data_IF_835923652235
#
_entry.id   IF_835923652235
#
_cell.length_a   1.000
_cell.length_b   1.000
_cell.length_c   1.000
_cell.angle_alpha   90.00
_cell.angle_beta   90.00
_cell.angle_gamma   90.00
#
_symmetry.space_group_name_H-M   'P 1'
#
loop_
_entity.id
_entity.type
_entity.pdbx_description
1 polymer ?
#
# COMPACT_ATOMS: atom_id res chain seq x y z
N UNK A 1 -64.94 -42.49 65.41
CA UNK A 1 -63.62 -43.42 65.07
C UNK A 1 -63.56 -43.75 63.81
N UNK A 2 -62.40 -43.41 62.86
CA UNK A 2 -61.41 -42.31 63.28
C UNK A 2 -61.24 -41.14 62.30
N UNK A 3 -60.50 -40.24 62.51
CA UNK A 3 -60.09 -39.26 61.72
C UNK A 3 -59.40 -39.07 60.58
N UNK A 4 -59.53 -38.16 59.47
CA UNK A 4 -58.26 -38.33 58.79
C UNK A 4 -57.21 -37.85 59.14
N UNK A 5 -56.02 -38.23 58.28
CA UNK A 5 -54.82 -37.18 58.33
C UNK A 5 -54.31 -37.43 57.14
N UNK A 6 -53.67 -36.72 56.93
CA UNK A 6 -52.76 -36.69 55.30
C UNK A 6 -51.30 -36.35 55.92
N UNK A 7 -50.19 -37.13 55.71
CA UNK A 7 -48.94 -37.09 56.03
C UNK A 7 -48.25 -35.97 55.34
N UNK A 8 -47.39 -34.74 55.39
CA UNK A 8 -47.75 -33.28 54.88
C UNK A 8 -46.49 -33.57 53.94
N UNK A 9 -46.60 -32.13 53.41
CA UNK A 9 -45.94 -32.03 51.91
C UNK A 9 -44.38 -31.42 52.05
N UNK A 10 -43.53 -31.94 51.34
CA UNK A 10 -42.18 -32.36 51.54
C UNK A 10 -41.31 -30.95 51.07
N UNK A 11 -40.88 -30.49 52.39
CA UNK A 11 -40.00 -28.90 52.86
C UNK A 11 -39.09 -28.65 51.53
N UNK A 12 -39.29 -27.43 51.26
CA UNK A 12 -38.10 -27.13 49.73
C UNK A 12 -36.95 -26.66 51.03
N UNK A 13 -35.66 -27.93 50.29
CA UNK A 13 -34.44 -27.79 51.54
C UNK A 13 -33.52 -26.57 51.22
N UNK A 14 -33.55 -26.10 52.12
CA UNK A 14 -32.43 -24.62 51.80
C UNK A 14 -31.20 -24.94 51.61
N UNK A 15 -30.55 -24.80 50.95
CA UNK A 15 -28.94 -25.13 50.63
C UNK A 15 -28.14 -24.48 51.80
N UNK A 16 -27.84 -25.44 53.19
CA UNK A 16 -26.52 -25.01 54.06
C UNK A 16 -25.81 -24.36 53.42
N UNK A 17 -24.82 -23.55 53.24
CA UNK A 17 -23.91 -22.49 53.56
C UNK A 17 -22.80 -23.86 54.43
N UNK A 18 -22.20 -25.21 53.58
CA UNK A 18 -21.23 -25.74 54.62
C UNK A 18 -20.36 -24.81 54.77
N UNK A 19 -19.86 -24.29 56.06
CA UNK A 19 -19.03 -23.50 56.95
C UNK A 19 -17.84 -24.60 56.61
N UNK A 20 -16.60 -24.36 55.88
CA UNK A 20 -15.52 -25.36 55.37
C UNK A 20 -15.05 -25.06 56.91
N UNK A 21 -14.39 -26.49 57.22
CA UNK A 21 -13.58 -26.80 58.12
C UNK A 21 -12.22 -25.81 57.71
N UNK A 22 -11.55 -25.61 59.27
CA UNK A 22 -10.31 -25.04 59.61
C UNK A 22 -9.33 -25.98 58.59
N UNK A 23 -9.26 -27.06 58.64
CA UNK A 23 -8.50 -28.14 57.50
C UNK A 23 -8.37 -27.93 56.03
N UNK A 24 -9.89 -27.71 55.71
CA UNK A 24 -10.05 -27.23 54.32
C UNK A 24 -9.96 -25.90 54.11
N UNK A 25 -10.14 -24.79 54.52
CA UNK A 25 -9.72 -23.40 54.64
C UNK A 25 -8.09 -22.99 54.03
N UNK A 26 -7.32 -24.14 55.21
CA UNK A 26 -5.75 -24.39 55.24
C UNK A 26 -5.67 -24.81 54.31
N UNK A 27 -6.12 -26.20 53.38
CA UNK A 27 -5.41 -26.71 52.73
C UNK A 27 -5.96 -25.56 51.26
N UNK A 28 -7.07 -25.24 50.96
CA UNK A 28 -7.45 -24.29 49.68
C UNK A 28 -6.56 -23.00 49.81
N UNK A 29 -6.21 -22.80 51.19
CA UNK A 29 -4.80 -21.59 50.99
C UNK A 29 -3.54 -22.11 50.38
N UNK A 30 -3.08 -23.29 50.63
CA UNK A 30 -1.99 -24.01 50.18
C UNK A 30 -1.65 -24.00 49.09
N UNK A 31 -3.36 -24.45 48.44
CA UNK A 31 -3.42 -24.85 46.94
C UNK A 31 -3.16 -23.36 46.07
N UNK A 32 -3.84 -22.37 46.75
CA UNK A 32 -4.12 -20.85 46.57
C UNK A 32 -2.38 -20.30 45.95
N UNK A 33 -1.63 -20.67 46.86
CA UNK A 33 -0.25 -20.05 47.48
C UNK A 33 0.37 -20.83 46.16
N UNK A 34 -0.11 -22.09 45.81
CA UNK A 34 0.94 -22.67 44.85
C UNK A 34 0.26 -22.51 43.55
N UNK A 35 -0.73 -21.95 43.12
CA UNK A 35 -0.86 -21.68 41.82
C UNK A 35 -0.84 -20.22 41.34
N UNK A 36 -1.00 -19.49 42.58
CA UNK A 36 -0.52 -18.13 42.43
C UNK A 36 1.54 -18.10 42.56
N UNK A 37 2.28 -18.64 42.73
CA UNK A 37 3.79 -18.67 42.32
C UNK A 37 3.61 -19.64 41.15
N UNK A 38 2.94 -20.71 41.00
CA UNK A 38 3.02 -21.39 39.47
C UNK A 38 2.50 -20.02 38.10
N UNK A 39 1.98 -19.28 38.69
CA UNK A 39 1.51 -18.12 37.55
C UNK A 39 2.20 -17.20 37.59
N UNK A 40 2.77 -17.08 38.95
CA UNK A 40 4.44 -15.57 38.60
C UNK A 40 5.19 -16.27 37.97
N UNK A 41 5.57 -17.60 38.17
CA UNK A 41 6.77 -18.17 37.45
C UNK A 41 6.39 -18.03 35.57
N UNK A 42 5.27 -18.36 35.70
CA UNK A 42 5.31 -18.55 33.90
C UNK A 42 4.73 -17.00 33.26
N UNK A 43 4.42 -16.03 34.06
CA UNK A 43 4.74 -14.86 33.48
C UNK A 43 6.09 -14.13 33.40
N UNK A 44 7.08 -14.92 34.83
CA UNK A 44 8.57 -14.17 34.22
C UNK A 44 9.04 -15.36 32.95
N UNK A 45 8.57 -15.97 33.38
CA UNK A 45 9.05 -17.15 32.16
C UNK A 45 9.21 -16.05 30.60
N UNK A 46 7.82 -16.22 30.41
CA UNK A 46 7.26 -15.09 29.23
C UNK A 46 7.47 -14.17 28.96
N UNK A 47 8.00 -13.36 29.80
CA UNK A 47 8.89 -11.86 30.03
C UNK A 47 10.04 -12.33 29.25
N UNK A 48 10.81 -12.86 29.78
CA UNK A 48 12.08 -13.23 29.44
C UNK A 48 12.37 -14.12 28.28
N UNK A 49 11.61 -14.25 27.93
CA UNK A 49 10.90 -15.08 26.47
C UNK A 49 11.40 -14.34 25.49
N UNK A 50 10.14 -13.19 25.44
CA UNK A 50 10.32 -12.22 24.92
C UNK A 50 11.19 -10.89 24.89
N UNK A 51 11.75 -11.33 26.14
CA UNK A 51 12.98 -9.67 25.91
C UNK A 51 13.81 -10.93 25.01
N UNK A 52 14.17 -11.97 25.21
CA UNK A 52 14.80 -12.71 24.13
C UNK A 52 14.83 -12.86 22.50
N UNK A 53 13.58 -12.94 22.50
CA UNK A 53 12.77 -12.60 20.78
C UNK A 53 13.07 -11.27 20.61
N UNK A 54 13.12 -10.27 21.35
CA UNK A 54 13.29 -9.13 21.02
C UNK A 54 14.64 -8.73 20.24
N UNK A 55 15.50 -9.34 21.56
CA UNK A 55 17.20 -9.17 21.02
C UNK A 55 17.81 -9.52 20.10
N UNK A 56 17.09 -10.54 19.86
CA UNK A 56 17.42 -11.55 18.63
C UNK A 56 16.56 -10.75 17.07
N UNK A 57 15.55 -10.15 17.20
CA UNK A 57 14.97 -9.77 16.29
C UNK A 57 15.85 -8.43 15.88
N UNK A 58 16.24 -7.61 16.88
CA UNK A 58 17.06 -6.17 16.98
C UNK A 58 18.68 -6.84 16.41
N UNK A 59 19.11 -7.69 16.48
CA UNK A 59 20.26 -8.50 16.18
C UNK A 59 20.05 -8.39 14.66
N UNK A 60 19.10 -9.48 14.40
CA UNK A 60 18.92 -10.05 13.35
C UNK A 60 18.54 -8.62 12.17
N UNK A 61 17.32 -7.41 12.14
CA UNK A 61 17.44 -6.76 12.17
C UNK A 61 18.36 -5.50 11.56
N UNK A 62 19.27 -5.59 12.67
CA UNK A 62 20.48 -4.34 12.13
C UNK A 62 21.23 -5.14 11.46
N UNK A 63 21.74 -6.32 11.49
CA UNK A 63 22.48 -7.20 10.53
C UNK A 63 22.34 -7.27 8.83
N UNK A 64 20.73 -7.24 9.18
CA UNK A 64 20.11 -7.26 8.01
C UNK A 64 20.44 -5.56 6.79
N UNK A 65 20.10 -4.73 7.81
CA UNK A 65 20.32 -3.18 7.41
C UNK A 65 21.57 -3.00 7.09
N UNK A 66 22.64 -3.25 7.71
CA UNK A 66 24.01 -3.44 7.40
C UNK A 66 24.48 -3.93 6.02
N UNK A 67 23.90 -4.93 5.95
CA UNK A 67 24.39 -5.95 4.27
C UNK A 67 22.98 -5.09 3.32
N UNK A 68 22.19 -4.03 3.58
CA UNK A 68 21.79 -3.38 2.41
C UNK A 68 22.70 -2.15 2.66
N UNK A 69 22.88 -1.52 3.60
CA UNK A 69 23.63 -0.60 2.97
C UNK A 69 24.90 -1.07 2.72
N UNK A 70 25.61 -1.61 2.85
CA UNK A 70 26.68 -2.29 1.79
C UNK A 70 26.62 -2.53 0.60
N UNK A 71 25.75 -3.66 0.19
CA UNK A 71 25.06 -3.27 -1.01
C UNK A 71 24.27 -1.87 -1.71
N UNK A 72 24.37 -0.96 -0.85
CA UNK A 72 23.74 0.08 -1.79
C UNK A 72 25.13 0.91 -1.71
N UNK A 73 26.31 0.92 -1.06
CA UNK A 73 27.80 1.47 -1.07
C UNK A 73 28.12 1.06 -2.26
N UNK A 74 27.81 -0.22 -2.36
CA UNK A 74 28.71 -1.16 -3.76
C UNK A 74 28.56 -0.80 -5.24
N UNK A 75 26.68 -0.48 -4.92
CA UNK A 75 25.48 -0.19 -6.47
C UNK A 75 26.59 1.57 -6.63
N UNK A 76 26.79 2.06 -5.66
CA UNK A 76 26.65 3.47 -5.88
C UNK A 76 27.99 3.52 -6.53
N UNK A 77 29.36 2.96 -5.51
CA UNK A 77 30.75 2.90 -6.49
C UNK A 77 30.73 2.32 -7.87
N UNK A 78 29.73 1.12 -8.13
CA UNK A 78 30.04 0.36 -9.30
C UNK A 78 29.34 1.74 -10.68
N UNK A 79 28.15 2.54 -10.35
CA UNK A 79 27.46 3.59 -10.97
C UNK A 79 28.88 4.50 -10.94
N UNK A 80 29.39 5.17 -10.63
CA UNK A 80 30.52 5.92 -10.42
C UNK A 80 31.58 5.51 -11.32
N UNK A 81 31.91 4.06 -11.45
CA UNK A 81 32.72 3.49 -12.21
C UNK A 81 32.35 3.39 -13.91
N UNK A 82 31.18 3.47 -13.64
CA UNK A 82 30.23 2.93 -15.46
C UNK A 82 30.20 4.82 -15.75
N UNK A 83 29.56 5.79 -14.91
CA UNK A 83 29.49 6.95 -15.20
C UNK A 83 30.96 7.46 -15.62
N UNK A 84 31.94 7.38 -14.89
CA UNK A 84 33.48 7.37 -15.20
C UNK A 84 34.11 7.25 -16.81
N UNK A 85 33.25 5.91 -17.14
CA UNK A 85 34.19 5.07 -17.68
C UNK A 85 33.39 5.72 -19.17
N UNK A 86 31.74 6.09 -19.44
CA UNK A 86 31.15 6.64 -20.13
C UNK A 86 31.37 8.24 -21.00
N UNK A 87 32.02 8.71 -19.75
CA UNK A 87 32.39 10.19 -19.45
C UNK A 87 34.00 10.28 -20.81
N UNK A 88 34.91 9.20 -20.21
CA UNK A 88 35.70 8.80 -21.22
C UNK A 88 35.71 8.36 -22.58
N UNK A 89 34.60 7.82 -22.64
CA UNK A 89 34.27 7.03 -24.01
C UNK A 89 33.73 8.64 -24.70
N UNK A 90 33.20 9.24 -24.09
CA UNK A 90 32.50 10.53 -24.52
C UNK A 90 33.68 11.63 -25.12
N UNK A 91 34.83 11.89 -24.40
CA UNK A 91 35.65 12.71 -24.44
C UNK A 91 36.69 11.98 -25.85
N UNK A 92 36.69 10.81 -25.74
CA UNK A 92 37.49 10.53 -26.85
C UNK A 92 36.82 10.09 -28.20
N UNK A 93 35.64 10.15 -27.98
CA UNK A 93 34.46 10.63 -29.32
C UNK A 93 34.75 12.15 -29.29
N UNK A 94 34.71 12.67 -28.77
CA UNK A 94 34.56 14.57 -29.00
C UNK A 94 36.18 14.49 -29.58
N UNK A 95 37.06 13.89 -29.08
CA UNK A 95 38.32 14.48 -29.94
C UNK A 95 38.47 13.66 -31.04
N UNK A 96 37.87 12.75 -31.35
CA UNK A 96 38.28 12.64 -32.79
C UNK A 96 37.61 13.38 -33.95
N UNK A 97 35.94 13.67 -33.21
CA UNK A 97 35.00 14.82 -34.00
C UNK A 97 35.99 16.18 -33.91
N UNK A 98 36.58 17.01 -33.21
CA UNK A 98 37.64 17.88 -33.10
C UNK A 98 38.68 17.59 -34.37
N UNK A 99 39.37 16.34 -34.30
CA UNK A 99 40.72 16.27 -35.04
C UNK A 99 40.21 16.09 -36.65
N UNK A 100 38.50 15.76 -36.98
CA UNK A 100 38.54 15.36 -38.46
C UNK A 100 37.42 17.02 -39.09
N UNK A 101 37.42 17.92 -37.95
CA UNK A 101 37.10 19.07 -38.28
C UNK A 101 38.08 19.97 -38.61
N UNK A 102 39.20 20.22 -38.14
CA UNK A 102 40.53 20.81 -38.75
C UNK A 102 40.89 20.03 -39.80
N UNK A 103 40.44 19.37 -40.36
CA UNK A 103 40.80 18.37 -41.88
C UNK A 103 40.34 19.34 -43.15
N UNK A 104 39.22 19.64 -42.67
CA UNK A 104 38.05 20.44 -43.90
C UNK A 104 37.55 21.77 -44.01
N UNK A 105 38.52 23.10 -44.55
CA UNK A 105 38.03 23.63 -44.99
C UNK A 105 39.58 24.50 -45.75
N UNK A 106 39.37 24.56 -47.31
CA UNK A 106 39.63 25.90 -48.13
C UNK A 106 39.62 27.31 -48.38
N UNK A 107 40.25 28.60 -48.32
CA UNK A 107 39.72 29.42 -48.49
C UNK A 107 38.45 30.16 -48.98
N UNK A 108 37.73 30.61 -48.79
CA UNK A 108 37.84 32.44 -49.20
C UNK A 108 36.95 33.14 -48.94
N UNK A 109 37.27 34.57 -48.81
CA UNK A 109 37.26 35.97 -48.69
C UNK A 109 36.36 36.62 -49.04
N UNK A 110 34.95 37.10 -48.60
CA UNK A 110 34.86 38.86 -48.35
C UNK A 110 33.55 39.12 -48.60
N UNK A 111 32.78 39.93 -47.90
CA UNK A 111 33.18 41.56 -47.43
C UNK A 111 32.32 42.22 -46.25
N UNK A 112 32.69 43.11 -45.45
CA UNK A 112 31.47 44.13 -44.85
C UNK A 112 30.80 44.12 -43.47
N UNK A 113 30.98 43.98 -42.36
CA UNK A 113 30.70 45.82 -41.78
C UNK A 113 29.54 46.05 -42.03
N UNK A 114 28.69 46.35 -40.89
CA UNK A 114 29.28 47.11 -39.40
C UNK A 114 28.57 47.08 -38.29
N UNK A 115 28.85 47.05 -37.47
CA UNK A 115 27.64 47.17 -35.77
C UNK A 115 26.86 47.62 -35.47
N UNK A 116 26.25 47.28 -34.04
CA UNK A 116 25.28 47.56 -33.27
C UNK A 116 23.32 47.98 -33.51
N UNK A 117 23.13 47.70 -32.97
CA UNK A 117 23.06 47.16 -31.36
C UNK A 117 21.93 45.96 -31.18
N UNK A 118 22.10 45.87 -29.23
CA UNK A 118 20.64 44.81 -28.75
C UNK A 118 19.71 44.06 -29.39
N UNK A 119 20.01 43.01 -28.84
CA UNK A 119 18.72 42.03 -29.24
C UNK A 119 19.37 41.18 -27.93
N UNK A 120 18.62 41.51 -26.61
CA UNK A 120 17.96 40.61 -25.50
C UNK A 120 16.75 39.45 -26.17
N UNK A 121 16.79 38.02 -25.65
CA UNK A 121 15.55 37.20 -25.36
C UNK A 121 15.97 36.50 -23.98
N UNK A 122 14.57 37.01 -23.11
CA UNK A 122 14.51 36.42 -22.19
C UNK A 122 14.02 34.72 -22.27
N UNK A 123 14.48 34.31 -21.45
CA UNK A 123 14.77 32.75 -21.19
C UNK A 123 13.41 31.97 -21.14
N UNK A 124 13.62 30.49 -22.14
CA UNK A 124 12.83 29.59 -22.27
C UNK A 124 13.08 28.12 -21.61
N UNK A 125 12.93 28.01 -20.65
CA UNK A 125 13.49 26.59 -20.02
C UNK A 125 12.75 25.16 -20.84
N UNK A 126 13.35 24.80 -20.65
CA UNK A 126 13.80 23.32 -21.13
C UNK A 126 14.64 22.48 -20.47
N UNK A 127 13.69 21.73 -19.65
CA UNK A 127 14.17 20.80 -18.50
C UNK A 127 13.57 19.21 -19.02
N UNK A 128 14.04 18.30 -18.75
CA UNK A 128 14.81 16.67 -18.39
C UNK A 128 14.79 15.96 -19.07
N UNK A 129 14.60 14.42 -18.69
CA UNK A 129 15.10 13.84 -17.10
C UNK A 129 16.17 12.57 -17.73
N UNK A 130 17.30 12.25 -17.18
CA UNK A 130 17.63 11.91 -15.59
C UNK A 130 16.86 10.68 -15.04
N UNK A 131 17.13 9.72 -15.68
CA UNK A 131 17.09 8.22 -15.32
C UNK A 131 17.78 7.83 -13.88
N UNK A 132 17.08 7.92 -13.01
CA UNK A 132 17.56 7.19 -11.28
C UNK A 132 16.68 5.61 -10.96
N UNK A 133 17.40 4.60 -10.90
CA UNK A 133 16.26 3.60 -10.64
C UNK A 133 15.83 3.54 -9.37
N UNK A 134 14.82 4.02 -8.71
CA UNK A 134 14.28 4.30 -7.26
C UNK A 134 12.66 3.16 -7.04
N UNK A 135 13.49 1.77 -7.21
CA UNK A 135 12.39 0.67 -7.46
C UNK A 135 12.65 -0.42 -6.71
N UNK A 136 12.99 -0.42 -5.43
CA UNK A 136 13.08 -1.77 -4.94
C UNK A 136 12.51 -1.76 -3.13
N UNK A 137 11.86 -2.84 -2.80
CA UNK A 137 11.59 -3.48 -1.87
C UNK A 137 10.20 -2.22 -0.75
N UNK A 138 9.42 -2.11 -1.22
CA UNK A 138 8.36 -1.26 -0.35
C UNK A 138 6.92 -2.15 0.33
N UNK A 139 6.57 -3.25 -1.21
CA UNK A 139 5.62 -4.27 -0.42
C UNK A 139 6.17 -5.46 -0.29
N UNK A 140 5.60 -6.15 0.43
CA UNK A 140 6.00 -7.20 1.28
C UNK A 140 5.39 -8.55 1.87
N UNK A 141 5.30 -9.90 0.99
CA UNK A 141 4.22 -10.35 2.50
C UNK A 141 4.01 -10.68 3.84
N UNK A 142 3.51 -9.83 4.56
CA UNK A 142 3.35 -9.88 5.65
C UNK A 142 2.88 -11.11 6.31
N UNK A 143 3.10 -12.41 6.78
CA UNK A 143 2.80 -13.98 7.02
C UNK A 143 2.15 -13.62 8.43
N UNK A 144 0.77 -13.51 8.48
CA UNK A 144 -0.14 -14.23 9.36
C UNK A 144 -1.88 -13.64 8.53
N UNK A 145 -2.24 -15.12 8.60
CA UNK A 145 -3.39 -15.28 8.39
C UNK A 145 -4.02 -15.50 6.62
N UNK A 146 -4.87 -16.35 6.31
CA UNK A 146 -4.61 -17.22 4.86
C UNK A 146 -5.40 -16.43 3.99
N UNK A 147 -6.84 -15.77 4.46
CA UNK A 147 -7.08 -14.35 2.96
C UNK A 147 -6.76 -13.45 2.98
N UNK A 148 -5.31 -12.81 3.99
CA UNK A 148 -4.43 -11.95 3.51
C UNK A 148 -3.72 -12.31 2.13
N UNK A 149 -3.25 -13.60 2.48
CA UNK A 149 -2.22 -14.24 1.55
C UNK A 149 -3.14 -14.04 -0.42
N UNK A 150 -4.18 -14.33 -0.21
CA UNK A 150 -4.48 -14.73 -1.20
C UNK A 150 -4.69 -13.58 -2.21
N UNK A 151 -5.57 -12.29 -1.74
CA UNK A 151 -5.49 -11.03 -2.67
C UNK A 151 -4.33 -10.49 -2.60
N UNK A 152 -3.68 -10.08 -1.46
CA UNK A 152 -2.24 -9.21 -1.77
C UNK A 152 -1.19 -9.94 -2.21
N UNK A 153 -1.24 -11.32 -2.90
CA UNK A 153 -0.44 -12.23 -3.56
C UNK A 153 -0.98 -12.08 -5.09
N UNK A 154 -2.11 -11.99 -5.47
CA UNK A 154 -2.38 -11.68 -6.92
C UNK A 154 -2.22 -10.52 -7.25
N UNK A 155 -2.17 -9.57 -6.33
CA UNK A 155 -1.51 -8.07 -6.90
C UNK A 155 0.17 -8.00 -6.83
N UNK A 156 0.95 -8.81 -5.81
CA UNK A 156 2.01 -8.80 -5.63
C UNK A 156 2.87 -9.44 -6.26
N UNK A 157 2.13 -10.65 -7.20
CA UNK A 157 3.01 -11.75 -8.40
C UNK A 157 2.49 -10.79 -9.86
N UNK A 158 1.53 -10.26 -9.74
CA UNK A 158 1.16 -9.19 -10.95
C UNK A 158 2.10 -8.08 -11.01
N UNK A 159 2.49 -7.34 -9.81
CA UNK A 159 3.35 -5.95 -10.03
C UNK A 159 4.75 -6.97 -10.35
N UNK A 160 5.43 -7.85 -9.61
CA UNK A 160 6.42 -8.88 -9.80
C UNK A 160 6.75 -9.32 -11.35
N UNK A 161 5.43 -9.64 -11.95
CA UNK A 161 5.36 -10.26 -13.08
C UNK A 161 6.09 -9.13 -14.26
N UNK A 162 4.45 -7.78 -13.73
CA UNK A 162 5.69 -6.75 -15.03
C UNK A 162 6.70 -5.99 -14.89
N UNK A 163 7.21 -6.11 -13.42
CA UNK A 163 8.41 -5.79 -13.40
C UNK A 163 9.87 -6.89 -13.94
N UNK A 164 9.19 -7.77 -14.24
CA UNK A 164 10.16 -9.03 -14.89
C UNK A 164 10.13 -8.82 -16.35
N UNK A 165 8.78 -8.09 -16.71
CA UNK A 165 8.83 -7.92 -18.34
C UNK A 165 9.83 -6.88 -18.64
N UNK A 166 9.30 -5.72 -17.68
CA UNK A 166 10.54 -4.12 -17.90
C UNK A 166 11.72 -4.59 -17.83
N UNK A 167 12.42 -5.83 -16.86
CA UNK A 167 13.99 -6.24 -16.84
C UNK A 167 14.22 -6.95 -18.24
N UNK A 168 13.06 -7.09 -18.84
CA UNK A 168 13.85 -8.10 -20.09
C UNK A 168 13.63 -7.37 -21.29
N UNK A 169 13.27 -6.29 -20.93
CA UNK A 169 13.14 -5.06 -22.28
C UNK A 169 11.91 -5.07 -22.75
N UNK A 170 10.79 -5.43 -22.10
CA UNK A 170 9.60 -5.07 -23.10
C UNK A 170 9.12 -4.17 -22.54
N UNK A 171 8.57 -3.49 -23.83
CA UNK A 171 8.01 -1.56 -23.78
C UNK A 171 7.53 -1.43 -22.69
N UNK A 172 7.66 -0.29 -21.58
CA UNK A 172 7.11 0.31 -20.44
C UNK A 172 5.14 0.48 -21.38
N UNK A 173 5.48 0.94 -22.61
CA UNK A 173 3.51 0.99 -23.09
C UNK A 173 3.12 -0.02 -23.29
N UNK A 174 3.93 -1.18 -23.30
CA UNK A 174 2.92 -3.13 -23.53
C UNK A 174 2.90 -3.31 -21.87
N UNK A 175 3.74 -2.85 -21.24
CA UNK A 175 3.75 -3.45 -19.97
C UNK A 175 2.50 -2.87 -18.84
N UNK A 176 2.21 -1.61 -19.12
CA UNK A 176 1.19 -0.55 -18.36
C UNK A 176 0.20 -0.34 -19.01
N UNK A 177 0.07 -0.55 -20.50
CA UNK A 177 -1.06 -0.46 -21.09
C UNK A 177 -1.87 0.89 -21.19
N UNK A 178 -2.97 1.20 -21.04
CA UNK A 178 -3.43 2.77 -21.49
C UNK A 178 -3.40 3.50 -19.90
N UNK A 179 -3.60 4.89 -20.56
CA UNK A 179 -3.17 5.65 -19.29
C UNK A 179 -4.54 5.72 -18.52
N UNK A 180 -5.68 5.44 -19.57
CA UNK A 180 -7.13 5.66 -18.62
C UNK A 180 -7.26 4.32 -17.82
N UNK A 181 -8.52 3.93 -17.19
CA UNK A 181 -8.68 2.89 -16.59
C UNK A 181 -9.53 2.52 -17.50
N UNK A 182 -10.49 0.88 -17.96
CA UNK A 182 -11.61 0.09 -18.74
C UNK A 182 -12.12 -0.03 -17.60
N UNK A 183 -13.27 0.24 -17.20
CA UNK A 183 -14.30 -0.14 -16.47
C UNK A 183 -14.71 -1.65 -17.05
N UNK A 184 -14.80 -2.13 -18.40
CA UNK A 184 -15.68 -3.10 -18.94
C UNK A 184 -15.55 -4.44 -18.17
N UNK A 185 -14.47 -4.93 -17.58
CA UNK A 185 -14.70 -6.40 -17.06
C UNK A 185 -15.23 -6.60 -16.09
N UNK A 186 -15.24 -4.80 -15.20
CA UNK A 186 -15.47 -4.82 -13.49
C UNK A 186 -17.09 -4.87 -14.23
N UNK A 187 -17.94 -4.25 -15.18
CA UNK A 187 -18.98 -3.61 -15.43
C UNK A 187 -19.90 -5.14 -15.88
N UNK A 188 -19.21 -6.24 -16.57
CA UNK A 188 -19.50 -7.00 -17.43
C UNK A 188 -18.86 -8.56 -17.32
N UNK A 189 -18.35 -8.66 -15.75
CA UNK A 189 -17.30 -10.01 -15.16
C UNK A 189 -18.13 -11.91 -15.39
N UNK A 190 -18.68 -11.23 -16.45
CA UNK A 190 -19.32 -12.87 -17.14
C UNK A 190 -18.92 -12.85 -18.53
N UNK A 191 -18.68 -11.79 -19.15
CA UNK A 191 -17.84 -11.43 -20.59
C UNK A 191 -16.46 -11.57 -20.23
N UNK A 192 -16.35 -12.55 -21.93
CA UNK A 192 -14.83 -12.90 -21.94
C UNK A 192 -13.49 -11.32 -22.16
N UNK A 193 -12.54 -11.24 -21.21
CA UNK A 193 -12.09 -9.89 -20.71
C UNK A 193 -11.21 -9.63 -21.49
N UNK A 194 -11.54 -8.15 -22.17
CA UNK A 194 -11.07 -7.97 -23.07
C UNK A 194 -9.89 -6.63 -22.90
N UNK A 195 -10.18 -6.11 -21.71
CA UNK A 195 -9.00 -4.88 -21.44
C UNK A 195 -7.95 -5.57 -21.24
N UNK A 196 -7.14 -4.30 -20.63
CA UNK A 196 -5.66 -4.36 -20.44
C UNK A 196 -5.53 -5.20 -19.22
N UNK A 197 -4.56 -6.15 -19.30
CA UNK A 197 -4.24 -7.01 -18.05
C UNK A 197 -3.81 -5.79 -16.86
N UNK A 198 -3.67 -4.89 -16.47
CA UNK A 198 -3.82 -3.90 -15.55
C UNK A 198 -5.62 -3.93 -14.91
N UNK A 199 -5.89 -3.31 -15.71
CA UNK A 199 -7.34 -3.36 -15.34
C UNK A 199 -7.77 -4.74 -14.97
N UNK A 200 -7.84 -5.71 -15.91
CA UNK A 200 -8.23 -7.15 -15.70
C UNK A 200 -8.21 -7.80 -14.20
N UNK A 201 -6.96 -7.78 -13.50
CA UNK A 201 -6.73 -7.64 -12.37
C UNK A 201 -6.79 -6.96 -10.95
N UNK A 202 -7.12 -5.66 -11.51
CA UNK A 202 -8.42 -5.14 -10.57
C UNK A 202 -9.65 -5.52 -10.54
N UNK A 203 -10.48 -6.01 -12.03
CA UNK A 203 -11.94 -6.11 -11.51
C UNK A 203 -11.66 -7.71 -10.90
N UNK A 204 -11.12 -8.66 -11.27
CA UNK A 204 -10.55 -9.52 -10.85
C UNK A 204 -10.79 -9.36 -9.10
N UNK A 205 -9.90 -8.84 -8.20
CA UNK A 205 -9.97 -8.40 -7.16
C UNK A 205 -11.10 -7.76 -6.50
N UNK A 206 -11.95 -7.00 -7.32
CA UNK A 206 -13.14 -6.33 -6.92
C UNK A 206 -14.22 -6.74 -7.24
N UNK A 207 -14.08 -8.48 -8.05
CA UNK A 207 -15.37 -9.31 -7.83
C UNK A 207 -15.28 -10.04 -6.54
N UNK A 208 -14.57 -9.92 -6.10
CA UNK A 208 -14.39 -11.01 -4.81
C UNK A 208 -15.04 -10.07 -2.92
N UNK A 209 -15.76 -9.10 -3.76
CA UNK A 209 -16.93 -7.94 -2.76
C UNK A 209 -18.16 -7.34 -3.49
N UNK A 210 -18.44 -8.82 -3.40
CA UNK A 210 -20.33 -8.76 -4.22
C UNK A 210 -21.09 -7.46 -3.66
N UNK A 211 -20.91 -7.15 -2.10
CA UNK A 211 -21.71 -6.19 -1.15
C UNK A 211 -21.57 -5.24 -1.36
N UNK A 212 -19.99 -4.66 -1.99
CA UNK A 212 -19.39 -3.25 -2.19
C UNK A 212 -20.24 -2.45 -3.29
N UNK A 213 -21.15 -1.52 -3.25
CA UNK A 213 -21.51 -0.82 -4.54
C UNK A 213 -20.96 -0.31 -5.67
N UNK A 214 -21.41 -0.06 -7.05
CA UNK A 214 -20.61 0.07 -7.99
C UNK A 214 -19.61 1.88 -7.93
N UNK A 215 -19.94 2.44 -7.20
CA UNK A 215 -19.31 3.74 -7.19
C UNK A 215 -17.81 3.87 -6.67
N UNK A 216 -17.93 2.98 -4.88
CA UNK A 216 -16.94 2.80 -4.38
C UNK A 216 -16.05 1.59 -5.41
N UNK A 217 -16.56 0.75 -6.04
CA UNK A 217 -16.08 -0.67 -6.78
C UNK A 217 -15.04 0.36 -7.64
N UNK A 218 -15.61 1.15 -8.38
CA UNK A 218 -14.78 1.77 -9.77
C UNK A 218 -14.11 2.86 -9.23
N UNK A 219 -14.44 3.91 -7.98
CA UNK A 219 -13.51 4.45 -7.18
C UNK A 219 -12.03 3.63 -6.44
N UNK A 220 -12.37 2.79 -6.18
CA UNK A 220 -10.92 1.51 -5.42
C UNK A 220 -10.38 1.39 -6.69
N UNK A 221 -10.89 0.81 -8.36
CA UNK A 221 -10.29 0.71 -9.62
C UNK A 221 -9.39 1.26 -9.95
N UNK A 222 -9.72 2.78 -9.54
CA UNK A 222 -9.31 3.95 -9.96
C UNK A 222 -7.85 4.34 -9.32
N UNK A 223 -7.70 3.77 -7.82
CA UNK A 223 -6.58 4.50 -7.13
C UNK A 223 -5.65 3.00 -7.54
N UNK A 224 -6.36 1.54 -7.55
CA UNK A 224 -5.48 0.43 -7.27
C UNK A 224 -4.91 0.60 -9.33
N UNK A 225 -5.02 1.27 -9.79
CA UNK A 225 -4.51 2.18 -11.37
C UNK A 225 -3.21 2.74 -11.10
N UNK A 226 -3.70 3.85 -10.71
CA UNK A 226 -2.63 4.40 -9.69
C UNK A 226 -1.83 4.12 -9.73
N UNK A 227 -2.03 3.08 -7.81
CA UNK A 227 -0.71 2.79 -7.66
C UNK A 227 -0.06 1.70 -8.18
N UNK A 228 -0.58 0.77 -8.80
CA UNK A 228 0.36 -0.12 -9.46
C UNK A 228 1.00 0.30 -10.45
N UNK A 229 0.21 1.27 -11.46
CA UNK A 229 0.98 1.81 -12.32
C UNK A 229 2.68 2.24 -12.06
N UNK A 230 2.49 3.27 -10.72
CA UNK A 230 3.91 3.98 -10.27
C UNK A 230 4.07 2.78 -9.56
N UNK A 231 4.01 1.53 -9.04
CA UNK A 231 4.89 0.39 -8.32
C UNK A 231 5.71 -0.69 -9.46
N UNK A 232 4.71 -0.61 -10.64
CA UNK A 232 5.00 -1.31 -11.71
C UNK A 232 6.43 -0.63 -12.61
N UNK A 233 5.92 0.70 -12.90
CA UNK A 233 7.13 1.99 -12.91
C UNK A 233 7.08 2.69 -12.60
N UNK A 234 8.12 3.25 -11.43
CA UNK A 234 7.87 4.23 -10.75
C UNK A 234 8.63 5.36 -11.28
N UNK A 235 8.11 6.05 -11.64
CA UNK A 235 8.54 7.80 -12.69
C UNK A 235 7.46 8.93 -12.28
N UNK A 236 8.05 9.68 -12.99
CA UNK A 236 7.20 11.41 -12.62
C UNK A 236 6.46 11.16 -13.30
N UNK A 237 5.93 10.72 -14.23
CA UNK A 237 4.20 11.31 -14.94
C UNK A 237 3.47 10.29 -13.97
N UNK A 238 3.62 8.88 -14.01
CA UNK A 238 2.76 8.41 -13.36
C UNK A 238 2.52 8.61 -11.76
N UNK A 239 3.85 9.02 -11.18
CA UNK A 239 3.82 9.69 -9.76
C UNK A 239 2.67 11.10 -9.89
N UNK A 240 2.74 11.78 -10.89
CA UNK A 240 2.56 13.54 -10.82
C UNK A 240 0.63 13.28 -11.09
N UNK A 241 0.65 12.13 -11.43
CA UNK A 241 -1.09 12.03 -11.73
C UNK A 241 -1.22 11.53 -10.69
N UNK A 242 -0.80 10.60 -9.21
CA UNK A 242 -1.49 10.54 -8.06
C UNK A 242 -1.96 11.24 -7.43
N UNK A 243 -2.63 12.00 -7.01
CA UNK A 243 -3.54 12.63 -5.59
C UNK A 243 -2.28 12.62 -4.58
N UNK A 244 -1.86 13.96 -4.03
CA UNK A 244 -0.95 14.21 -3.40
C UNK A 244 -1.18 13.45 -1.66
N UNK A 245 -3.00 12.53 -1.41
CA UNK A 245 -3.12 12.02 -0.71
C UNK A 245 -2.60 10.81 -0.62
N UNK A 246 -2.72 10.06 -1.65
CA UNK A 246 -2.45 8.77 -2.65
C UNK A 246 -0.93 8.66 -3.00
N UNK A 247 -0.07 9.42 -3.06
CA UNK A 247 1.13 9.65 -2.95
C UNK A 247 2.33 8.54 -1.70
N UNK A 248 3.06 7.80 -2.08
CA UNK A 248 3.38 7.05 -0.69
C UNK A 248 4.36 7.85 0.18
N UNK A 249 3.76 7.50 1.40
CA UNK A 249 4.64 7.88 2.66
C UNK A 249 5.76 7.93 3.40
N UNK A 250 6.32 8.46 3.57
CA UNK A 250 7.99 7.81 4.14
C UNK A 250 7.57 6.86 4.90
N UNK A 251 6.87 6.06 5.60
CA UNK A 251 6.32 4.67 5.97
C UNK A 251 6.58 3.88 4.97
N UNK A 252 5.83 4.33 4.27
CA UNK A 252 5.56 2.95 2.92
C UNK A 252 6.77 2.59 2.55
N UNK A 253 7.81 3.87 2.07
CA UNK A 253 9.06 3.85 1.82
C UNK A 253 10.00 2.56 2.45
N UNK A 254 9.94 3.03 4.01
CA UNK A 254 11.05 2.79 4.42
C UNK A 254 10.88 0.96 5.44
N UNK A 255 9.59 1.01 5.59
CA UNK A 255 8.87 0.01 6.30
C UNK A 255 8.47 -1.24 5.27
N UNK A 256 8.59 -2.22 5.11
CA UNK A 256 7.65 -3.46 4.21
C UNK A 256 6.37 -3.61 5.08
N UNK A 257 5.33 -3.76 4.43
CA UNK A 257 4.13 -4.11 4.42
C UNK A 257 2.77 -4.42 3.55
N UNK A 258 1.75 -4.91 4.25
CA UNK A 258 0.81 -5.49 3.12
C UNK A 258 0.46 -4.73 1.78
N UNK A 259 0.24 -5.29 1.06
CA UNK A 259 0.09 -4.14 -0.60
C UNK A 259 -1.37 -3.70 -0.93
N UNK A 260 -2.11 -4.08 -0.04
CA UNK A 260 -3.61 -3.94 0.16
C UNK A 260 -3.28 -2.43 0.82
N UNK A 261 -2.78 -2.10 1.66
CA UNK A 261 -2.59 -0.53 2.54
C UNK A 261 -1.98 -0.23 1.61
N UNK A 262 -1.49 0.30 0.29
CA UNK A 262 -1.43 1.08 -0.46
C UNK A 262 -2.21 1.93 -0.94
N UNK A 263 -3.26 1.20 -1.21
CA UNK A 263 -4.57 1.21 -1.92
C UNK A 263 -5.44 2.23 -0.95
N UNK A 264 -5.18 2.41 0.48
CA UNK A 264 -5.83 3.25 1.11
C UNK A 264 -5.94 4.79 1.39
N UNK A 265 -7.02 5.96 1.01
CA UNK A 265 -7.44 7.32 0.75
C UNK A 265 -6.33 8.12 1.71
N UNK A 266 -6.28 7.55 2.80
CA UNK A 266 -5.77 8.28 4.04
C UNK A 266 -4.67 8.15 4.17
N UNK A 267 -3.50 8.94 3.96
CA UNK A 267 -1.95 8.59 4.09
C UNK A 267 -2.08 8.12 5.76
N UNK A 268 -2.18 8.63 6.73
CA UNK A 268 -2.14 8.62 8.41
C UNK A 268 -2.56 7.47 8.68
N UNK A 269 -3.46 7.14 7.65
CA UNK A 269 -4.26 5.11 8.04
C UNK A 269 -2.95 4.53 7.52
N UNK A 270 -2.80 5.20 6.69
CA UNK A 270 -1.76 4.08 6.02
C UNK A 270 -0.73 3.87 7.14
N UNK A 271 0.24 4.91 7.04
CA UNK A 271 1.29 4.80 8.29
C UNK A 271 0.46 4.20 9.61
N UNK A 272 -0.42 4.04 10.15
CA UNK A 272 -0.63 3.08 11.63
C UNK A 272 -0.95 2.06 11.11
N UNK A 273 -1.23 1.21 9.94
CA UNK A 273 -1.55 -0.19 9.53
C UNK A 273 -0.30 -0.52 9.86
N UNK A 274 0.68 0.35 9.10
CA UNK A 274 2.17 -0.61 8.62
C UNK A 274 2.73 -0.49 10.26
N UNK A 275 2.51 0.63 11.01
CA UNK A 275 3.23 0.65 12.54
C UNK A 275 2.63 -0.04 13.63
N UNK A 276 1.13 -0.76 13.09
CA UNK A 276 1.03 -1.54 14.34
C UNK A 276 0.09 -2.39 13.53
N UNK A 277 0.26 -3.53 13.03
CA UNK A 277 -0.61 -4.31 11.97
C UNK A 277 -0.98 -5.31 12.69
N UNK A 278 -0.59 -5.90 14.19
CA UNK A 278 -0.85 -6.85 14.76
C UNK A 278 -2.45 -6.20 15.94
N UNK A 279 -2.36 -5.17 16.04
CA UNK A 279 -3.42 -4.44 16.51
C UNK A 279 -4.53 -4.11 15.44
N UNK A 280 -4.56 -4.17 14.08
CA UNK A 280 -5.47 -3.84 13.48
C UNK A 280 -5.46 -4.98 11.98
N UNK A 281 -5.81 -5.99 12.40
CA UNK A 281 -5.89 -7.57 11.21
C UNK A 281 -6.77 -7.16 9.91
N UNK A 282 -6.30 -7.50 8.80
CA UNK A 282 -6.81 -7.04 7.98
C UNK A 282 -7.90 -7.84 8.10
N UNK A 283 -8.67 -8.92 8.21
CA UNK A 283 -9.78 -9.56 7.93
C UNK A 283 -10.77 -8.59 8.45
N UNK A 284 -10.11 -7.93 9.34
CA UNK A 284 -11.38 -6.94 10.57
C UNK A 284 -11.11 -5.59 9.86
N UNK A 285 -9.95 -5.01 9.48
CA UNK A 285 -10.18 -3.73 8.66
C UNK A 285 -10.58 -3.86 7.09
N UNK A 286 -10.85 -4.85 6.88
CA UNK A 286 -11.76 -5.34 5.41
C UNK A 286 -12.85 -5.41 5.64
N UNK A 287 -13.56 -5.87 6.11
CA UNK A 287 -15.19 -6.01 6.82
C UNK A 287 -15.37 -4.64 7.11
N UNK A 288 -14.68 -4.11 7.76
CA UNK A 288 -15.46 -2.87 8.03
C UNK A 288 -15.20 -1.75 6.95
N UNK A 289 -14.01 -1.43 6.71
CA UNK A 289 -13.24 -0.80 5.21
C UNK A 289 -14.43 -1.28 4.47
N UNK A 290 -14.91 -2.08 3.66
CA UNK A 290 -15.87 -2.52 2.69
C UNK A 290 -16.73 -2.18 2.73
N UNK A 291 -17.45 -2.46 4.08
CA UNK A 291 -19.24 -2.48 4.77
C UNK A 291 -19.52 -0.50 4.83
N UNK A 292 -18.58 0.05 5.14
CA UNK A 292 -18.98 1.37 5.45
C UNK A 292 -18.06 2.56 4.88
N UNK A 293 -16.68 2.51 4.50
CA UNK A 293 -16.33 3.12 3.49
C UNK A 293 -17.03 3.84 2.19
N UNK A 294 -17.93 4.74 2.34
CA UNK A 294 -18.42 5.53 1.17
C UNK A 294 -17.71 6.93 -0.14
N UNK A 295 -17.39 6.46 -1.37
CA UNK A 295 -17.78 7.79 -2.21
C UNK A 295 -19.05 8.46 -2.18
N UNK A 296 -18.95 9.93 -1.58
CA UNK A 296 -19.86 10.77 -1.83
C UNK A 296 -20.44 11.18 -3.10
N UNK A 297 -20.72 10.06 -3.71
CA UNK A 297 -21.30 10.72 -4.99
C UNK A 297 -22.71 11.27 -5.36
N UNK A 298 -22.71 12.52 -5.86
CA UNK A 298 -24.55 12.68 -5.17
C UNK A 298 -25.27 12.54 -6.66
N UNK A 299 -24.57 12.39 -7.69
CA UNK A 299 -25.55 11.92 -8.67
C UNK A 299 -25.67 10.39 -8.72
N UNK A 300 -26.71 10.22 -9.90
CA UNK A 300 -26.61 8.97 -10.32
C UNK A 300 -25.65 7.87 -11.07
N UNK A 301 -25.66 6.27 -10.51
CA UNK A 301 -24.64 5.40 -11.17
C UNK A 301 -24.34 5.25 -12.37
N UNK A 302 -25.57 5.56 -12.92
CA UNK A 302 -25.36 5.68 -14.79
C UNK A 302 -24.68 6.99 -14.87
N UNK A 303 -24.17 8.05 -14.38
CA UNK A 303 -23.11 9.49 -14.74
C UNK A 303 -21.81 8.61 -14.48
N UNK A 304 -21.41 7.78 -13.76
CA UNK A 304 -20.06 7.26 -13.29
C UNK A 304 -19.41 6.97 -14.81
N UNK A 305 -20.05 6.22 -15.29
CA UNK A 305 -19.30 5.63 -16.74
C UNK A 305 -19.95 5.86 -18.12
N UNK A 306 -19.26 6.41 -19.37
CA UNK A 306 -19.06 7.08 -20.51
C UNK A 306 -19.18 6.10 -21.27
N UNK A 307 -20.02 5.92 -21.99
CA UNK A 307 -19.74 5.02 -23.62
C UNK A 307 -19.11 5.52 -24.54
N UNK A 308 -18.02 4.64 -24.77
CA UNK A 308 -17.44 5.45 -26.24
C UNK A 308 -17.25 3.97 -27.23
N UNK A 309 -16.84 5.00 -28.49
CA UNK A 309 -16.03 3.56 -29.52
C UNK A 309 -15.49 3.09 -29.17
N UNK A 310 -14.12 3.03 -28.26
CA UNK A 310 -13.33 2.24 -27.73
C UNK A 310 -13.69 1.45 -26.87
N UNK A 311 -14.98 1.27 -26.14
CA UNK A 311 -15.86 0.78 -25.00
C UNK A 311 -16.31 1.67 -23.56
N UNK A 312 -16.57 1.51 -22.38
CA UNK A 312 -16.75 1.94 -21.68
C UNK A 312 -15.34 2.84 -21.13
N UNK A 313 -15.66 3.95 -20.79
CA UNK A 313 -14.86 4.96 -19.90
C UNK A 313 -15.04 5.20 -18.90
N UNK A 314 -14.27 5.65 -17.40
CA UNK A 314 -14.90 6.43 -16.77
C UNK A 314 -15.25 7.67 -16.78
N UNK A 315 -16.08 8.79 -16.65
CA UNK A 315 -16.46 9.98 -16.66
C UNK A 315 -15.69 10.36 -15.63
N UNK A 316 -14.91 11.85 -16.67
CA UNK A 316 -13.74 12.99 -15.70
C UNK A 316 -14.39 13.65 -14.53
N UNK A 317 -16.25 13.77 -14.42
CA UNK A 317 -16.75 14.07 -13.19
C UNK A 317 -16.63 13.50 -12.12
N UNK A 318 -16.86 12.26 -12.14
CA UNK A 318 -16.53 10.86 -11.19
C UNK A 318 -15.35 10.80 -11.23
N UNK A 319 -14.08 11.08 -11.61
CA UNK A 319 -12.50 11.13 -11.68
C UNK A 319 -12.39 12.04 -10.51
N UNK A 320 -12.56 13.44 -10.85
CA UNK A 320 -12.47 14.70 -10.22
C UNK A 320 -13.07 14.88 -9.11
N UNK A 321 -14.15 13.78 -8.81
CA UNK A 321 -14.97 13.07 -7.54
C UNK A 321 -13.98 12.75 -6.43
N UNK A 322 -13.37 11.33 -6.99
CA UNK A 322 -12.80 10.56 -6.45
C UNK A 322 -11.41 11.26 -6.40
N UNK A 323 -10.92 11.99 -7.01
CA UNK A 323 -9.84 13.15 -6.35
C UNK A 323 -9.60 13.75 -5.45
N UNK A 324 -10.61 13.89 -4.37
CA UNK A 324 -11.15 14.93 -3.43
C UNK A 324 -10.91 14.40 -2.29
N UNK A 325 -10.02 14.24 -1.31
CA UNK A 325 -9.97 13.16 -0.44
C UNK A 325 -11.22 13.44 0.58
N UNK A 326 -11.89 14.60 0.80
CA UNK A 326 -12.85 14.70 1.76
C UNK A 326 -14.49 14.63 1.18
N UNK A 327 -14.67 13.58 -0.14
CA UNK A 327 -15.49 12.97 -0.52
C UNK A 327 -15.34 11.46 -0.44
N UNK A 328 -14.26 11.15 0.57
CA UNK A 328 -14.13 9.93 0.79
C UNK A 328 -14.98 9.37 2.16
N UNK A 329 -15.43 9.04 2.87
CA UNK A 329 -16.31 9.36 3.82
C UNK A 329 -16.21 7.55 4.68
N UNK A 330 -15.32 7.56 5.47
CA UNK A 330 -15.37 6.81 6.82
C UNK A 330 -16.29 7.04 8.17
N UNK A 331 -17.50 6.37 7.99
CA UNK A 331 -18.44 6.45 9.00
C UNK A 331 -18.12 6.08 10.86
N UNK A 332 -19.16 6.60 11.47
CA UNK A 332 -18.65 6.61 12.68
C UNK A 332 -18.35 5.53 12.98
N UNK A 333 -18.98 4.51 12.25
CA UNK A 333 -18.48 2.95 13.38
C UNK A 333 -16.83 2.80 13.02
N UNK A 334 -16.48 3.06 11.68
CA UNK A 334 -15.14 2.61 11.29
C UNK A 334 -14.49 3.64 12.73
N UNK A 335 -14.57 5.20 12.57
CA UNK A 335 -14.41 6.02 13.63
C UNK A 335 -14.05 5.72 14.93
N UNK A 336 -15.37 4.86 15.54
CA UNK A 336 -15.31 4.33 16.83
C UNK A 336 -14.18 3.00 16.88
N UNK A 337 -14.15 2.15 16.31
CA UNK A 337 -13.09 0.92 15.82
C UNK A 337 -11.72 1.69 16.27
N UNK A 338 -11.70 2.90 15.19
CA UNK A 338 -9.97 3.62 15.18
C UNK A 338 -10.29 5.26 15.87
N UNK A 339 -10.88 4.83 17.33
CA UNK A 339 -11.26 6.07 17.60
C UNK A 339 -9.94 6.89 17.98
N UNK A 340 -8.40 6.02 18.52
CA UNK A 340 -7.31 6.76 18.11
C UNK A 340 -6.83 7.73 16.96
N UNK A 341 -7.42 7.14 16.03
CA UNK A 341 -7.49 8.17 14.70
C UNK A 341 -8.05 9.34 14.51
N UNK A 342 -7.38 10.93 14.78
CA UNK A 342 -8.30 11.90 15.39
C UNK A 342 -8.82 12.40 13.94
N UNK A 343 -9.92 13.15 14.47
CA UNK A 343 -10.25 14.29 13.43
C UNK A 343 -9.26 14.04 12.28
N UNK A 344 -8.32 14.84 12.32
CA UNK A 344 -7.30 15.42 11.19
C UNK A 344 -7.11 14.34 10.20
N UNK A 345 -7.53 13.03 11.04
CA UNK A 345 -6.90 11.96 9.76
C UNK A 345 -8.01 11.90 8.46
N UNK A 346 -9.29 12.84 8.76
CA UNK A 346 -10.04 12.41 7.54
C UNK A 346 -10.63 13.87 7.17
N UNK A 347 -10.17 14.91 7.43
CA UNK A 347 -10.64 16.28 6.99
C UNK A 347 -12.03 16.29 7.91
N UNK A 348 -11.91 17.64 8.24
CA UNK A 348 -12.87 18.19 8.66
C UNK A 348 -14.13 18.04 7.46
N UNK A 349 -15.16 17.63 8.61
CA UNK A 349 -16.80 18.20 7.48
C UNK A 349 -17.54 18.88 7.79
#
# INVERSE_FOLDING_TARGET
MSDSEIPPTRAAGKRSITTLTASQIQHKRDIDRKAQRALRQRTKDRIQELESDIACYRASFSKREQTMIDEIQLLREQNQQLRSSLERIGQLAQGELTSLRDTSSPQHSLDGKDTHNETEPLPSHHVQPGEGSLGTRYTAPLADTDLIAEQDQILLDFIASRRSMLARGVSPVTVLGPEQICPQDLLNPTAIPTSHSISQVMAEVLTTFPHVKLPEKLAFMYLMHLTTRWQVSPNTDSYSRMPVWLRPTVTQITVPHAAWIDNIPWPRVRDILIQEPSRYPFAVFSELYSAHVHVNWPYDSEDIVVDTDDGPLLNSIFEKHIQRLSNWIAPRQFREYFSEWTSDVYGEV
#
